data_IF_558431376196
#
_entry.id   IF_558431376196
#
_cell.length_a   1.000
_cell.length_b   1.000
_cell.length_c   1.000
_cell.angle_alpha   90.00
_cell.angle_beta   90.00
_cell.angle_gamma   90.00
#
_symmetry.space_group_name_H-M   'P 1'
#
loop_
_entity.id
_entity.type
_entity.pdbx_description
1 polymer ?
#
# COMPACT_ATOMS: atom_id res chain seq x y z
N UNK A 1 28.13 -48.63 81.23
CA UNK A 1 27.38 -47.74 81.44
C UNK A 1 26.83 -46.73 80.03
N UNK A 2 25.74 -46.79 79.82
CA UNK A 2 25.14 -45.91 78.67
C UNK A 2 24.75 -46.47 77.08
N UNK A 3 23.54 -46.80 77.45
CA UNK A 3 23.39 -47.14 76.25
C UNK A 3 22.80 -45.76 75.48
N UNK A 4 23.19 -45.93 74.02
CA UNK A 4 22.47 -45.23 72.98
C UNK A 4 21.48 -45.48 71.73
N UNK A 5 20.10 -45.15 72.46
CA UNK A 5 19.18 -45.34 72.18
C UNK A 5 19.67 -45.39 70.18
N UNK A 6 19.17 -46.13 69.57
CA UNK A 6 19.21 -45.75 67.83
C UNK A 6 17.83 -45.79 67.10
N UNK A 7 17.26 -44.78 67.08
CA UNK A 7 15.86 -44.36 66.59
C UNK A 7 15.99 -43.98 64.81
N UNK A 8 15.20 -45.54 64.28
CA UNK A 8 14.87 -45.04 62.73
C UNK A 8 14.19 -44.65 62.09
N UNK A 9 14.62 -43.66 61.64
CA UNK A 9 13.26 -43.02 61.07
C UNK A 9 13.40 -42.91 59.72
N UNK A 10 12.11 -43.87 59.48
CA UNK A 10 11.58 -44.41 58.23
C UNK A 10 11.09 -43.16 57.06
N UNK A 11 11.54 -42.53 55.90
CA UNK A 11 11.25 -41.66 55.30
C UNK A 11 10.90 -42.83 54.19
N UNK A 12 9.55 -42.20 53.63
CA UNK A 12 8.56 -42.69 52.73
C UNK A 12 8.60 -41.78 51.76
N UNK A 13 9.50 -41.82 50.58
CA UNK A 13 9.07 -41.88 49.20
C UNK A 13 7.86 -42.01 48.91
N UNK A 14 7.13 -40.48 48.71
CA UNK A 14 6.24 -40.71 47.80
C UNK A 14 6.62 -40.27 46.27
N UNK A 15 6.66 -41.23 45.38
CA UNK A 15 6.74 -41.14 43.66
C UNK A 15 5.69 -40.25 43.59
N UNK A 16 5.56 -39.05 43.09
CA UNK A 16 4.99 -38.19 42.37
C UNK A 16 5.00 -38.62 40.69
N UNK A 17 4.31 -39.88 40.18
CA UNK A 17 4.36 -39.99 38.56
C UNK A 17 4.07 -38.75 37.80
N UNK A 18 4.36 -37.68 37.31
CA UNK A 18 4.16 -36.72 36.55
C UNK A 18 3.66 -37.16 35.58
N UNK A 19 2.90 -37.40 35.07
CA UNK A 19 1.94 -37.58 33.95
C UNK A 19 2.53 -36.37 32.68
N UNK A 20 3.21 -36.99 31.78
CA UNK A 20 3.70 -35.56 30.46
C UNK A 20 2.18 -35.31 29.81
N UNK A 21 1.73 -34.06 30.36
CA UNK A 21 0.97 -33.42 29.90
C UNK A 21 0.92 -33.07 28.10
N UNK A 22 1.15 -34.59 27.40
CA UNK A 22 0.85 -34.52 25.77
C UNK A 22 0.11 -33.17 25.56
N UNK A 23 0.59 -32.14 25.38
CA UNK A 23 0.09 -30.82 24.25
C UNK A 23 -0.02 -31.52 23.29
N UNK A 24 -1.65 -31.92 22.94
CA UNK A 24 -1.85 -31.89 21.62
C UNK A 24 -1.86 -30.83 20.38
N UNK A 25 -0.29 -30.72 20.06
CA UNK A 25 -0.52 -29.86 19.01
C UNK A 25 -1.93 -30.17 18.12
N UNK A 26 -2.97 -28.93 17.89
CA UNK A 26 -3.78 -29.06 17.26
C UNK A 26 -3.52 -29.40 15.71
N UNK A 27 -3.92 -30.50 15.42
CA UNK A 27 -3.52 -30.81 13.72
C UNK A 27 -4.19 -30.00 12.94
N UNK A 28 -2.99 -29.08 11.87
CA UNK A 28 -3.19 -28.06 11.39
C UNK A 28 -4.29 -28.47 10.17
N UNK A 29 -5.22 -27.68 9.72
CA UNK A 29 -5.63 -28.23 8.24
C UNK A 29 -5.14 -27.20 6.95
N UNK A 30 -3.90 -27.21 6.99
CA UNK A 30 -3.42 -27.12 6.34
C UNK A 30 -1.93 -25.56 6.20
N UNK A 31 -1.36 -24.73 5.38
CA UNK A 31 -0.69 -23.65 5.43
C UNK A 31 -0.80 -23.09 4.52
N UNK A 32 -0.61 -21.97 4.36
CA UNK A 32 -0.53 -20.43 4.05
C UNK A 32 0.76 -19.49 3.70
N UNK A 33 1.78 -19.61 3.23
CA UNK A 33 2.69 -18.77 2.78
C UNK A 33 2.35 -17.70 2.30
N UNK A 34 2.70 -16.32 2.79
CA UNK A 34 2.36 -14.86 2.42
C UNK A 34 3.34 -14.15 2.18
N UNK A 35 3.96 -13.82 0.88
CA UNK A 35 5.04 -12.82 0.70
C UNK A 35 4.14 -11.25 0.37
N UNK A 36 4.05 -10.56 1.37
CA UNK A 36 4.04 -9.04 1.07
C UNK A 36 5.71 -7.97 1.70
N UNK A 37 4.64 -7.42 1.79
CA UNK A 37 5.54 -5.56 1.89
C UNK A 37 4.97 -5.21 3.20
N UNK A 38 4.15 -5.20 3.91
CA UNK A 38 3.41 -4.45 4.61
C UNK A 38 4.12 -4.94 6.42
N UNK A 39 5.36 -3.95 6.43
CA UNK A 39 6.32 -4.15 7.48
C UNK A 39 6.27 -2.81 8.29
N UNK A 40 5.35 -1.57 7.87
CA UNK A 40 5.72 -0.56 9.06
C UNK A 40 4.43 -0.71 10.18
N UNK A 41 4.48 0.04 11.17
CA UNK A 41 4.09 -0.22 12.83
C UNK A 41 2.50 -0.59 12.18
N UNK A 42 1.77 0.50 11.08
CA UNK A 42 0.24 0.69 11.03
C UNK A 42 -0.15 -0.67 10.00
N UNK A 43 1.16 -1.15 8.87
CA UNK A 43 0.44 -2.02 7.75
C UNK A 43 0.57 -3.35 8.74
N UNK A 44 1.75 -3.62 9.98
CA UNK A 44 1.80 -4.88 10.48
C UNK A 44 0.52 -4.73 11.37
N UNK A 45 0.16 -4.28 11.77
CA UNK A 45 -1.30 -4.07 12.66
C UNK A 45 -2.67 -4.45 11.68
N UNK A 46 -2.63 -4.02 10.32
CA UNK A 46 -3.80 -4.62 9.51
C UNK A 46 -3.41 -6.00 8.85
N UNK A 47 -2.14 -6.33 8.97
CA UNK A 47 -2.20 -7.77 8.05
C UNK A 47 -2.26 -8.92 9.11
N UNK A 48 -1.63 -8.19 10.42
CA UNK A 48 -1.80 -9.44 11.93
C UNK A 48 -3.58 -9.70 11.89
N UNK A 49 -4.75 -8.70 11.47
CA UNK A 49 -5.74 -8.91 10.96
C UNK A 49 -6.02 -9.89 10.55
N UNK A 50 -5.55 -10.02 8.98
CA UNK A 50 -6.14 -11.62 8.25
C UNK A 50 -4.83 -12.92 9.06
N UNK A 51 -4.34 -12.45 9.42
CA UNK A 51 -3.11 -13.73 10.34
C UNK A 51 -4.44 -14.43 11.34
N UNK A 52 -4.91 -13.39 11.80
CA UNK A 52 -5.38 -13.66 12.77
C UNK A 52 -6.40 -14.68 12.59
N UNK A 53 -7.39 -14.28 11.74
CA UNK A 53 -8.42 -15.11 11.18
C UNK A 53 -8.13 -16.36 10.53
N UNK A 54 -6.95 -16.32 9.88
CA UNK A 54 -6.67 -17.72 8.87
C UNK A 54 -6.05 -18.47 10.00
N UNK A 55 -5.89 -18.31 11.01
CA UNK A 55 -5.14 -19.06 12.00
C UNK A 55 -6.76 -19.44 12.69
N UNK A 56 -7.18 -18.81 13.18
CA UNK A 56 -8.87 -19.04 14.22
C UNK A 56 -9.67 -20.20 13.31
N UNK A 57 -9.17 -20.12 12.37
CA UNK A 57 -10.34 -21.26 10.83
C UNK A 57 -9.27 -22.45 11.01
N UNK A 58 -8.40 -22.30 11.51
CA UNK A 58 -7.57 -24.05 11.57
C UNK A 58 -6.34 -23.54 10.86
N UNK A 59 -6.02 -22.62 10.38
CA UNK A 59 -4.43 -22.80 8.93
C UNK A 59 -3.34 -22.24 9.74
N UNK A 60 -2.36 -22.65 8.99
CA UNK A 60 -1.92 -22.08 9.68
C UNK A 60 -0.96 -20.80 9.11
N UNK A 61 -0.93 -19.59 8.92
CA UNK A 61 0.14 -18.81 8.65
C UNK A 61 1.46 -19.02 8.59
N UNK A 62 1.97 -19.03 7.46
CA UNK A 62 3.59 -18.62 7.08
C UNK A 62 3.99 -16.89 6.74
N UNK A 63 4.67 -16.59 7.63
CA UNK A 63 4.86 -14.94 7.29
C UNK A 63 5.95 -14.67 6.37
N UNK A 64 5.74 -14.60 5.07
CA UNK A 64 6.91 -13.98 4.45
C UNK A 64 7.37 -12.43 3.77
N UNK A 65 6.85 -11.86 4.78
CA UNK A 65 7.46 -10.16 4.76
C UNK A 65 8.77 -10.08 4.54
N UNK A 66 8.83 -9.04 3.12
CA UNK A 66 9.72 -8.47 2.60
C UNK A 66 10.06 -6.98 2.86
N UNK A 67 10.86 -6.08 3.58
CA UNK A 67 10.58 -4.67 3.62
C UNK A 67 11.27 -4.39 2.60
N UNK A 68 10.78 -2.91 2.12
CA UNK A 68 11.53 -1.50 1.51
C UNK A 68 11.15 -2.17 -0.10
N UNK A 69 11.23 -0.47 -0.61
CA UNK A 69 11.38 -0.01 -2.02
C UNK A 69 9.71 -0.21 -2.65
N UNK A 70 8.80 0.10 -1.35
CA UNK A 70 7.27 -0.09 -1.92
C UNK A 70 6.82 -0.88 -2.69
N UNK A 71 7.62 -2.17 -2.26
CA UNK A 71 7.48 -3.79 -2.89
C UNK A 71 8.30 -4.33 -3.89
N UNK A 72 9.35 -3.65 -4.45
CA UNK A 72 10.13 -3.69 -5.51
C UNK A 72 11.33 -4.74 -4.86
N UNK A 73 11.49 -4.83 -3.56
CA UNK A 73 12.65 -5.82 -2.91
C UNK A 73 11.89 -7.04 -2.97
N UNK A 74 10.40 -7.23 -2.32
CA UNK A 74 9.42 -8.23 -2.27
C UNK A 74 9.47 -8.81 -4.16
N UNK A 75 9.58 -8.26 -4.72
CA UNK A 75 9.00 -8.82 -6.28
C UNK A 75 10.16 -9.40 -6.68
N UNK A 76 11.53 -9.12 -6.35
CA UNK A 76 12.48 -9.59 -6.78
C UNK A 76 13.16 -11.05 -5.89
N UNK A 77 12.58 -10.65 -4.41
CA UNK A 77 12.44 -12.30 -4.11
C UNK A 77 11.59 -13.30 -4.36
N UNK A 78 10.39 -12.67 -5.14
CA UNK A 78 9.65 -13.44 -5.57
C UNK A 78 9.79 -13.94 -6.87
N UNK A 79 10.12 -13.54 -7.44
CA UNK A 79 10.66 -13.66 -9.17
C UNK A 79 12.38 -14.88 -8.58
N UNK A 80 13.13 -14.14 -7.83
CA UNK A 80 14.30 -15.40 -7.61
C UNK A 80 13.37 -16.99 -7.22
N UNK A 81 12.81 -16.52 -6.22
CA UNK A 81 11.61 -17.70 -5.88
C UNK A 81 10.97 -18.81 -6.58
N UNK A 82 10.49 -18.19 -8.04
CA UNK A 82 9.98 -19.13 -8.85
C UNK A 82 10.81 -19.60 -9.98
N UNK A 83 11.75 -18.40 -10.45
CA UNK A 83 12.66 -19.31 -10.73
C UNK A 83 13.43 -20.43 -10.42
N UNK A 84 13.61 -20.54 -8.86
CA UNK A 84 13.60 -21.62 -7.93
C UNK A 84 13.01 -22.55 -8.11
N UNK A 85 11.63 -23.03 -8.56
CA UNK A 85 10.65 -23.76 -8.78
C UNK A 85 10.03 -24.09 -6.88
N UNK A 86 10.40 -22.90 -6.59
CA UNK A 86 9.79 -22.75 -4.84
C UNK A 86 8.95 -21.28 -4.63
N UNK A 87 8.28 -20.91 -5.68
CA UNK A 87 7.26 -19.72 -5.45
C UNK A 87 6.61 -20.16 -3.88
N UNK A 88 6.06 -18.79 -3.18
CA UNK A 88 4.95 -18.89 -1.86
C UNK A 88 3.83 -19.80 -2.18
N UNK A 89 2.71 -20.08 -1.40
CA UNK A 89 1.22 -20.39 -1.73
C UNK A 89 0.54 -19.02 -2.29
N UNK A 90 0.56 -17.54 -1.81
CA UNK A 90 0.46 -16.25 -2.17
C UNK A 90 1.35 -15.23 -1.91
N UNK A 91 0.89 -14.38 -2.94
CA UNK A 91 1.89 -13.35 -2.98
C UNK A 91 0.98 -12.11 -2.86
N UNK A 92 1.42 -10.85 -2.41
CA UNK A 92 0.99 -9.32 -2.47
C UNK A 92 1.52 -9.25 -4.53
N UNK A 93 0.60 -9.28 -5.33
CA UNK A 93 0.95 -8.29 -6.74
C UNK A 93 0.06 -7.72 -6.81
N UNK A 94 0.16 -6.88 -7.80
CA UNK A 94 -0.49 -5.48 -8.49
C UNK A 94 -0.73 -5.10 -9.41
N UNK A 95 -1.92 -4.81 -9.86
CA UNK A 95 -2.05 -4.15 -11.30
C UNK A 95 -1.87 -4.78 -12.61
N UNK A 96 -0.97 -4.49 -13.90
CA UNK A 96 -0.24 -5.09 -15.06
C UNK A 96 0.72 -6.23 -14.91
N UNK A 97 1.10 -6.55 -13.56
CA UNK A 97 2.28 -7.74 -12.75
C UNK A 97 1.30 -8.83 -12.56
N UNK A 98 -0.08 -8.78 -12.42
CA UNK A 98 -0.86 -10.03 -12.24
C UNK A 98 -0.80 -10.59 -13.81
N UNK A 99 -1.33 -9.98 -14.78
CA UNK A 99 -1.02 -10.44 -16.18
C UNK A 99 0.22 -10.48 -16.71
N UNK A 100 1.38 -10.59 -16.17
CA UNK A 100 2.37 -10.83 -16.56
C UNK A 100 2.99 -12.14 -16.09
N UNK A 101 2.35 -12.72 -14.32
CA UNK A 101 2.57 -13.64 -13.82
C UNK A 101 1.40 -14.91 -14.38
N UNK A 102 0.40 -14.06 -14.43
CA UNK A 102 -0.67 -15.05 -15.08
C UNK A 102 0.03 -15.69 -16.56
N UNK A 103 0.83 -15.21 -17.36
CA UNK A 103 1.15 -15.79 -18.69
C UNK A 103 2.48 -16.56 -18.43
N UNK A 104 3.03 -16.58 -16.93
CA UNK A 104 3.86 -17.69 -16.44
C UNK A 104 3.34 -18.77 -16.33
N UNK A 105 2.15 -19.02 -16.21
CA UNK A 105 1.13 -20.07 -15.75
C UNK A 105 1.49 -20.97 -14.29
N UNK A 106 2.20 -19.54 -13.58
CA UNK A 106 2.25 -20.13 -12.00
C UNK A 106 1.27 -19.86 -11.18
N UNK A 107 0.48 -19.12 -11.33
CA UNK A 107 -1.31 -18.48 -11.29
C UNK A 107 -2.01 -19.53 -10.96
N UNK A 108 -3.08 -20.04 -9.98
CA UNK A 108 -3.68 -20.87 -9.98
C UNK A 108 -5.10 -19.58 -10.47
N UNK A 109 -5.44 -20.50 -11.45
CA UNK A 109 -7.02 -20.14 -12.05
C UNK A 109 -7.90 -21.06 -11.75
N UNK A 110 -7.89 -22.10 -11.14
CA UNK A 110 -8.80 -23.29 -10.45
C UNK A 110 -8.80 -22.51 -8.81
N UNK A 111 -7.87 -22.28 -8.19
CA UNK A 111 -7.92 -22.13 -6.60
C UNK A 111 -8.85 -20.65 -5.94
N UNK A 112 -9.27 -20.56 -6.98
CA UNK A 112 -10.60 -18.77 -6.61
C UNK A 112 -11.66 -18.93 -7.20
N UNK A 113 -11.82 -20.25 -7.92
CA UNK A 113 -13.07 -20.40 -8.91
C UNK A 113 -14.19 -20.62 -8.27
N UNK A 114 -14.39 -21.54 -7.44
CA UNK A 114 -15.49 -21.88 -6.78
C UNK A 114 -16.09 -20.80 -5.30
N UNK A 115 -14.56 -20.30 -4.92
CA UNK A 115 -15.25 -19.23 -4.01
C UNK A 115 -15.49 -18.39 -4.61
N UNK A 116 -14.87 -17.61 -5.65
CA UNK A 116 -15.16 -16.30 -5.94
C UNK A 116 -16.79 -16.52 -6.63
N UNK A 117 -17.53 -17.66 -7.32
CA UNK A 117 -18.56 -17.89 -7.59
C UNK A 117 -19.81 -17.96 -6.21
N UNK A 118 -19.26 -18.56 -4.91
CA UNK A 118 -20.45 -19.06 -4.20
C UNK A 118 -20.42 -17.68 -3.17
N UNK A 119 -19.51 -16.52 -3.61
CA UNK A 119 -19.60 -15.40 -2.56
C UNK A 119 -19.74 -14.16 -3.54
N UNK A 120 -20.34 -14.90 -4.60
CA UNK A 120 -20.47 -13.39 -6.06
C UNK A 120 -19.83 -12.12 -5.78
N UNK A 121 -18.34 -12.57 -5.91
CA UNK A 121 -17.43 -11.55 -6.31
C UNK A 121 -17.55 -10.35 -7.70
N UNK A 122 -18.07 -11.15 -8.46
CA UNK A 122 -18.87 -10.21 -9.48
C UNK A 122 -19.83 -9.30 -9.09
N UNK A 123 -20.73 -9.63 -8.33
CA UNK A 123 -21.85 -8.77 -7.72
C UNK A 123 -20.81 -7.80 -6.59
N UNK A 124 -19.88 -8.40 -5.68
CA UNK A 124 -19.27 -7.13 -4.93
C UNK A 124 -18.67 -6.16 -5.07
N UNK A 125 -17.49 -6.73 -6.35
CA UNK A 125 -16.64 -5.11 -6.51
C UNK A 125 -17.12 -4.84 -7.76
N UNK A 126 -16.26 -3.78 -7.71
CA UNK A 126 -16.72 -2.85 -9.09
C UNK A 126 -15.72 -3.43 -10.37
N UNK A 127 -16.10 -3.38 -11.46
CA UNK A 127 -15.99 -4.10 -12.55
C UNK A 127 -14.04 -3.58 -13.03
N UNK A 128 -14.20 -2.51 -12.58
CA UNK A 128 -12.11 -1.79 -12.23
C UNK A 128 -12.01 -2.58 -11.59
N UNK A 129 -12.29 -3.01 -9.89
CA UNK A 129 -11.39 -3.75 -8.86
C UNK A 129 -11.22 -5.29 -9.73
N UNK A 130 -12.54 -5.60 -10.12
CA UNK A 130 -12.36 -7.10 -10.65
C UNK A 130 -11.56 -7.14 -11.64
N UNK A 131 -11.30 -6.22 -12.58
CA UNK A 131 -10.63 -6.71 -14.05
C UNK A 131 -9.24 -6.76 -13.53
N UNK A 132 -8.67 -6.07 -12.42
CA UNK A 132 -7.62 -6.21 -11.99
C UNK A 132 -6.82 -7.33 -11.55
N UNK A 133 -7.35 -7.87 -10.55
CA UNK A 133 -7.71 -9.38 -10.17
C UNK A 133 -7.55 -10.50 -10.94
N UNK A 134 -8.28 -10.35 -12.35
CA UNK A 134 -8.72 -11.41 -13.20
C UNK A 134 -7.25 -11.68 -14.49
N UNK A 135 -6.88 -12.82 -14.38
CA UNK A 135 -6.34 -13.33 -15.51
C UNK A 135 -7.46 -14.48 -16.54
N UNK A 136 -7.07 -13.86 -17.95
CA UNK A 136 -8.34 -14.66 -18.99
C UNK A 136 -9.69 -14.81 -18.28
N UNK A 137 -10.07 -14.22 -17.64
CA UNK A 137 -11.49 -14.03 -17.05
C UNK A 137 -11.54 -15.19 -15.85
N UNK A 138 -10.37 -15.27 -15.47
CA UNK A 138 -10.88 -16.03 -14.51
C UNK A 138 -9.83 -15.62 -13.13
N UNK A 139 -10.63 -15.38 -11.58
CA UNK A 139 -9.72 -14.87 -10.83
C UNK A 139 -8.68 -15.46 -10.32
N UNK A 140 -7.43 -14.81 -10.26
CA UNK A 140 -6.13 -15.61 -9.75
C UNK A 140 -5.43 -14.97 -8.41
N UNK A 141 -5.97 -13.96 -8.65
CA UNK A 141 -5.73 -12.85 -6.73
C UNK A 141 -7.23 -12.65 -6.19
N UNK A 142 -7.08 -12.06 -4.85
CA UNK A 142 -7.94 -11.70 -3.96
C UNK A 142 -7.63 -9.97 -3.60
N UNK A 143 -8.48 -9.38 -4.21
CA UNK A 143 -8.08 -7.29 -3.73
C UNK A 143 -9.01 -7.75 -2.30
N UNK A 144 -7.90 -6.36 -1.70
CA UNK A 144 -8.05 -6.45 -0.14
C UNK A 144 -7.79 -4.93 -0.06
N UNK A 145 -7.83 -4.08 -0.74
CA UNK A 145 -7.92 -2.79 -0.36
C UNK A 145 -8.32 -2.12 -1.58
N UNK A 146 -8.45 -0.40 -1.44
CA UNK A 146 -8.35 0.21 -2.52
C UNK A 146 -7.25 1.46 -1.47
N UNK A 147 -6.51 2.32 -2.09
CA UNK A 147 -5.79 2.81 -1.75
C UNK A 147 -6.15 4.45 -2.32
N UNK A 148 -5.84 5.53 -1.65
CA UNK A 148 -6.05 7.05 -3.10
C UNK A 148 -4.64 7.32 -2.66
N UNK A 149 -4.10 7.77 -4.13
CA UNK A 149 -2.49 7.65 -3.88
C UNK A 149 -2.37 9.46 -3.71
N UNK A 150 -2.68 10.27 -4.33
CA UNK A 150 -2.87 11.62 -4.24
C UNK A 150 -3.34 12.45 -3.54
N UNK A 151 -2.86 11.85 -2.29
CA UNK A 151 -3.05 12.79 -0.73
C UNK A 151 -2.07 13.25 -0.12
N UNK A 152 -2.50 15.16 0.55
CA UNK A 152 -1.26 15.88 0.92
C UNK A 152 -1.87 15.48 2.69
N UNK A 153 -0.95 15.32 3.82
CA UNK A 153 -1.14 15.11 4.67
C UNK A 153 -1.00 16.57 5.43
N UNK A 154 -1.33 17.00 6.54
CA UNK A 154 -1.44 18.03 7.20
C UNK A 154 -1.57 17.85 8.37
N UNK A 155 -0.16 18.09 9.26
CA UNK A 155 -0.08 18.45 11.16
C UNK A 155 -1.14 20.54 11.23
N UNK A 156 -2.32 20.38 11.51
CA UNK A 156 -2.94 21.65 11.31
C UNK A 156 -2.39 22.17 12.53
N UNK A 157 -1.86 21.65 13.41
CA UNK A 157 -0.98 22.37 14.63
C UNK A 157 0.27 23.28 14.20
N UNK A 158 0.73 22.68 13.41
CA UNK A 158 2.25 23.13 12.84
C UNK A 158 1.53 24.44 12.09
N UNK A 159 0.66 23.96 11.12
CA UNK A 159 0.02 25.21 10.48
C UNK A 159 -0.30 26.62 11.18
N UNK A 160 -1.12 26.23 11.84
CA UNK A 160 -1.26 27.43 12.78
C UNK A 160 0.05 28.32 13.75
N UNK A 161 0.92 27.50 14.00
CA UNK A 161 1.71 27.98 14.85
C UNK A 161 2.75 28.64 13.56
N UNK A 162 2.51 28.35 12.61
CA UNK A 162 2.98 29.19 11.01
C UNK A 162 1.96 30.00 10.24
N UNK A 163 1.08 30.43 11.05
CA UNK A 163 0.08 31.39 10.61
C UNK A 163 -0.97 31.04 9.34
N UNK A 164 -0.82 29.80 8.99
CA UNK A 164 -1.71 29.25 7.96
C UNK A 164 -3.07 28.84 8.40
N UNK A 165 -3.92 28.75 7.85
CA UNK A 165 -5.50 29.11 8.47
C UNK A 165 -6.35 27.97 7.81
N UNK A 166 -5.71 27.36 6.70
CA UNK A 166 -6.37 26.63 5.44
C UNK A 166 -5.87 25.67 4.58
N UNK A 167 -6.12 24.32 4.42
CA UNK A 167 -5.78 23.56 3.63
C UNK A 167 -5.27 24.45 2.13
N UNK A 168 -4.17 24.11 1.43
CA UNK A 168 -3.78 24.57 0.03
C UNK A 168 -4.79 23.86 -1.28
N UNK A 169 -5.26 24.30 -1.77
CA UNK A 169 -5.82 24.05 -2.96
C UNK A 169 -5.57 23.89 -4.07
N UNK A 170 -4.27 25.20 -4.45
CA UNK A 170 -3.68 25.40 -5.65
C UNK A 170 -2.25 25.14 -5.08
N UNK A 171 -1.26 25.02 -6.23
CA UNK A 171 -0.20 24.98 -6.37
C UNK A 171 0.76 26.70 -5.24
N UNK A 172 0.12 27.66 -5.78
CA UNK A 172 0.41 28.56 -5.40
C UNK A 172 0.27 28.77 -4.25
N UNK A 173 -1.13 28.11 -3.55
CA UNK A 173 -1.40 28.26 -1.66
C UNK A 173 -0.45 27.37 -1.00
N UNK A 174 0.09 26.07 -2.05
CA UNK A 174 0.84 25.14 -1.57
C UNK A 174 2.08 26.12 -1.62
N UNK A 175 3.08 26.78 -2.12
CA UNK A 175 4.00 27.32 -1.87
C UNK A 175 4.23 28.42 -0.94
N UNK A 176 2.92 29.06 -0.85
CA UNK A 176 2.45 30.24 0.30
C UNK A 176 2.64 29.66 1.33
N UNK A 177 2.12 28.39 1.64
CA UNK A 177 2.14 27.36 3.16
C UNK A 177 3.30 26.97 3.33
N UNK A 178 4.29 26.35 2.07
CA UNK A 178 5.61 25.99 2.17
C UNK A 178 6.35 27.28 3.12
N UNK A 179 6.66 28.65 2.14
CA UNK A 179 7.32 29.62 2.55
C UNK A 179 7.20 30.10 3.61
N UNK A 180 5.81 30.21 4.37
CA UNK A 180 4.99 30.06 6.10
C UNK A 180 6.12 29.40 6.97
N UNK A 181 5.98 27.65 6.62
CA UNK A 181 6.43 26.78 7.05
C UNK A 181 7.66 26.98 7.58
N UNK A 182 8.45 27.57 6.57
CA UNK A 182 9.92 27.88 6.38
C UNK A 182 10.69 28.52 7.93
N UNK A 183 9.47 29.89 7.02
CA UNK A 183 9.91 30.96 7.87
C UNK A 183 9.81 30.89 9.52
N UNK A 184 8.60 30.03 9.66
CA UNK A 184 8.35 29.49 11.35
C UNK A 184 9.07 28.49 11.52
N UNK A 185 10.53 28.20 10.86
CA UNK A 185 11.84 27.00 11.54
C UNK A 185 11.00 25.62 11.11
N UNK A 186 10.10 25.70 10.64
CA UNK A 186 9.70 23.62 9.82
C UNK A 186 9.86 23.16 8.54
N UNK A 187 10.39 21.85 8.82
CA UNK A 187 10.10 21.18 7.51
C UNK A 187 8.71 21.87 6.70
N UNK A 188 8.83 22.01 6.23
CA UNK A 188 7.67 22.48 5.34
C UNK A 188 6.69 21.26 4.79
N UNK A 189 8.04 20.19 3.78
CA UNK A 189 7.14 19.20 2.78
C UNK A 189 8.44 17.70 3.47
N UNK A 190 7.77 17.11 4.29
CA UNK A 190 8.53 15.57 4.72
C UNK A 190 8.48 14.57 3.56
N UNK A 191 9.37 14.21 3.41
CA UNK A 191 9.33 13.37 2.00
C UNK A 191 10.99 12.12 2.41
N UNK A 192 10.65 11.31 1.80
CA UNK A 192 11.39 9.56 2.13
C UNK A 192 12.08 9.79 0.41
N UNK A 193 13.16 9.80 0.30
CA UNK A 193 13.85 9.71 -1.08
C UNK A 193 14.36 8.41 -1.55
N UNK A 194 13.04 7.93 -1.30
CA UNK A 194 12.90 6.63 -2.34
C UNK A 194 12.31 6.40 -4.00
N UNK A 195 13.00 5.79 -4.61
CA UNK A 195 12.57 6.16 -6.13
C UNK A 195 10.88 6.19 -6.49
N UNK A 196 10.30 5.04 -5.46
CA UNK A 196 8.80 5.49 -5.87
C UNK A 196 8.22 6.13 -5.23
N UNK A 197 8.40 7.04 -3.77
CA UNK A 197 7.89 8.02 -3.36
C UNK A 197 8.34 9.42 -3.91
N UNK A 198 9.58 9.33 -4.69
CA UNK A 198 10.15 10.66 -5.58
C UNK A 198 8.47 10.62 -7.11
N UNK A 199 8.74 9.47 -7.62
CA UNK A 199 7.25 9.08 -8.44
C UNK A 199 5.88 9.18 -7.84
N UNK A 200 5.71 9.08 -7.21
CA UNK A 200 4.47 9.75 -5.91
C UNK A 200 4.39 11.07 -6.15
N UNK A 201 5.19 11.71 -5.83
CA UNK A 201 5.36 12.81 -5.81
C UNK A 201 5.00 13.51 -7.25
N UNK A 202 5.79 13.05 -8.17
CA UNK A 202 5.60 13.43 -9.48
C UNK A 202 4.13 13.01 -10.27
N UNK A 203 3.85 12.31 -9.95
CA UNK A 203 2.41 11.35 -10.72
C UNK A 203 1.52 12.32 -10.38
N UNK A 204 1.36 12.71 -8.81
CA UNK A 204 0.21 13.94 -8.17
C UNK A 204 0.43 15.10 -9.32
N UNK A 205 1.74 15.89 -9.26
CA UNK A 205 2.26 16.94 -9.92
C UNK A 205 1.45 16.85 -11.69
N UNK A 206 2.14 15.61 -12.15
CA UNK A 206 1.28 15.68 -13.55
C UNK A 206 0.24 15.70 -13.64
N UNK A 207 -0.81 14.93 -12.42
CA UNK A 207 -2.50 14.87 -12.58
C UNK A 207 -2.32 16.68 -12.41
N UNK A 208 -1.79 17.48 -11.32
CA UNK A 208 -2.56 18.75 -11.15
C UNK A 208 -1.97 19.83 -12.32
N UNK A 209 -1.08 19.09 -12.59
CA UNK A 209 -0.33 20.29 -14.08
C UNK A 209 -1.45 19.89 -15.37
N UNK A 210 -1.80 18.71 -15.50
CA UNK A 210 -2.68 18.29 -16.64
C UNK A 210 -4.13 17.42 -16.82
N UNK A 211 -4.33 17.72 -15.68
CA UNK A 211 -5.48 17.05 -15.23
C UNK A 211 -6.20 15.61 -15.27
N UNK A 212 -6.78 14.93 -15.08
CA UNK A 212 -7.10 13.61 -15.55
C UNK A 212 -7.08 13.12 -17.17
N UNK A 213 -7.39 13.43 -17.59
CA UNK A 213 -7.03 13.23 -19.47
C UNK A 213 -5.28 13.49 -19.74
N UNK A 214 -5.03 14.25 -19.49
CA UNK A 214 -3.46 14.61 -19.43
C UNK A 214 -2.63 13.44 -18.74
N UNK A 215 -2.57 13.32 -17.24
CA UNK A 215 -2.45 12.17 -16.72
C UNK A 215 -2.58 10.82 -17.16
N UNK A 216 -3.34 10.17 -18.02
CA UNK A 216 -4.07 8.94 -18.57
C UNK A 216 -3.13 9.20 -19.80
N UNK A 217 -3.09 10.19 -20.90
CA UNK A 217 -2.34 10.24 -21.86
C UNK A 217 -0.66 10.04 -21.56
N UNK A 218 -0.30 10.27 -20.40
CA UNK A 218 1.21 10.87 -20.24
C UNK A 218 1.97 9.37 -19.47
N UNK A 219 0.77 8.66 -18.87
CA UNK A 219 1.42 7.96 -17.94
C UNK A 219 -0.03 6.47 -17.56
N UNK A 220 -0.29 6.53 -18.42
CA UNK A 220 -1.12 5.24 -18.60
C UNK A 220 -0.64 4.66 -19.91
N UNK A 221 -1.52 5.61 -20.78
CA UNK A 221 -1.78 5.52 -22.51
C UNK A 221 0.27 5.57 -23.22
N UNK A 222 1.07 6.43 -22.52
CA UNK A 222 2.30 6.55 -22.68
C UNK A 222 2.60 6.88 -24.31
N UNK A 223 1.57 8.15 -24.25
CA UNK A 223 2.25 8.84 -25.47
C UNK A 223 3.46 10.11 -25.44
N UNK A 224 3.68 9.24 -26.41
CA UNK A 224 5.48 9.98 -27.06
C UNK A 224 5.54 11.32 -26.92
N UNK A 225 4.10 11.91 -27.69
CA UNK A 225 3.66 13.83 -27.79
C UNK A 225 3.66 14.36 -26.34
N UNK A 226 2.51 13.89 -25.77
CA UNK A 226 2.43 13.92 -24.42
C UNK A 226 3.68 13.51 -23.22
N UNK A 227 4.49 12.85 -23.56
CA UNK A 227 5.28 12.88 -22.50
C UNK A 227 6.18 13.58 -22.62
N UNK A 228 6.79 14.19 -23.99
CA UNK A 228 7.99 15.27 -24.54
C UNK A 228 7.31 16.74 -24.63
N UNK A 229 5.73 17.02 -23.87
CA UNK A 229 5.26 18.04 -24.25
C UNK A 229 5.71 19.33 -23.33
N UNK A 230 5.10 20.42 -23.76
CA UNK A 230 5.18 21.39 -22.73
C UNK A 230 4.34 21.47 -21.40
N UNK A 231 3.55 20.27 -21.31
CA UNK A 231 2.77 20.49 -20.04
C UNK A 231 3.60 19.33 -19.59
N UNK A 232 4.48 18.37 -19.91
CA UNK A 232 4.96 17.47 -19.05
C UNK A 232 6.48 18.73 -18.42
N UNK A 233 7.26 19.68 -19.53
CA UNK A 233 8.35 19.96 -19.02
C UNK A 233 8.10 20.86 -17.73
N UNK A 234 6.55 21.49 -18.17
CA UNK A 234 5.63 22.32 -16.85
C UNK A 234 5.79 21.28 -15.74
N UNK A 235 5.43 20.52 -15.55
CA UNK A 235 5.16 19.27 -14.79
C UNK A 235 6.25 19.07 -13.80
N UNK A 236 7.84 19.13 -14.62
CA UNK A 236 8.81 19.21 -14.15
C UNK A 236 9.40 20.17 -13.48
N UNK A 237 9.16 21.29 -14.12
CA UNK A 237 9.40 22.50 -13.57
C UNK A 237 8.54 22.82 -12.18
N UNK A 238 7.18 22.70 -12.13
CA UNK A 238 6.81 22.14 -10.90
C UNK A 238 7.37 21.36 -9.75
N UNK A 239 7.59 19.76 -10.11
CA UNK A 239 8.03 19.18 -9.72
C UNK A 239 9.66 19.78 -8.87
N UNK A 240 10.28 20.72 -9.53
CA UNK A 240 11.49 21.30 -9.22
C UNK A 240 11.37 22.30 -8.00
N UNK A 241 10.39 22.74 -8.31
CA UNK A 241 9.81 23.46 -7.34
C UNK A 241 9.47 23.06 -5.99
N UNK A 242 9.11 21.97 -5.98
CA UNK A 242 8.18 21.43 -4.98
C UNK A 242 9.81 20.62 -3.85
N UNK A 243 10.13 20.10 -4.60
CA UNK A 243 11.96 19.87 -3.86
C UNK A 243 12.81 20.28 -3.15
N UNK A 244 12.20 21.94 -3.57
CA UNK A 244 12.66 22.83 -2.82
C UNK A 244 12.36 23.18 -1.32
N UNK A 245 11.01 22.78 -1.23
CA UNK A 245 10.24 22.30 0.06
C UNK A 245 10.49 21.21 1.18
N UNK A 246 11.09 20.27 0.43
CA UNK A 246 11.46 18.77 1.03
C UNK A 246 12.64 19.08 2.33
N UNK A 247 12.40 18.06 3.06
CA UNK A 247 13.93 18.14 3.52
C UNK A 247 15.13 17.52 2.92
N UNK A 248 16.23 18.34 2.82
CA UNK A 248 17.51 17.75 2.46
C UNK A 248 18.26 16.78 2.66
N UNK A 249 17.72 15.81 3.85
CA UNK A 249 18.07 15.10 4.27
C UNK A 249 17.39 13.44 3.97
N UNK A 250 16.48 13.78 3.19
CA UNK A 250 15.52 12.84 2.89
C UNK A 250 16.71 11.58 1.75
N UNK A 251 17.23 11.38 1.58
CA UNK A 251 17.71 10.59 0.43
C UNK A 251 17.45 8.44 0.94
N UNK A 252 16.86 8.37 0.61
CA UNK A 252 17.02 6.50 0.94
C UNK A 252 15.81 6.71 2.06
N UNK A 253 15.05 7.30 2.53
CA UNK A 253 14.55 7.41 4.16
C UNK A 253 13.22 6.84 3.43
N UNK A 254 12.32 6.16 4.32
CA UNK A 254 11.50 5.61 4.31
C UNK A 254 10.23 6.36 4.47
N UNK A 255 9.14 6.01 3.64
CA UNK A 255 7.48 6.76 4.09
C UNK A 255 7.49 7.23 5.30
N UNK A 256 7.22 6.23 6.11
CA UNK A 256 6.96 6.23 7.73
C UNK A 256 7.78 7.08 8.28
N UNK A 257 8.86 7.27 8.35
CA UNK A 257 9.75 7.73 9.01
C UNK A 257 9.58 9.81 8.44
N UNK A 258 9.06 9.97 7.53
CA UNK A 258 8.61 10.73 7.13
C UNK A 258 7.07 11.48 7.97
N UNK A 259 6.42 10.17 7.93
CA UNK A 259 4.89 10.38 8.18
C UNK A 259 5.31 11.06 9.48
N UNK A 260 6.19 10.05 10.42
CA UNK A 260 6.47 10.79 11.64
C UNK A 260 7.03 11.85 11.87
N UNK A 261 7.74 12.88 11.33
CA UNK A 261 7.84 13.97 11.37
C UNK A 261 6.94 14.95 11.17
N UNK A 262 5.66 14.81 9.93
CA UNK A 262 4.45 15.41 10.25
C UNK A 262 3.69 15.12 11.77
N UNK A 263 3.79 14.07 11.93
CA UNK A 263 2.69 13.49 13.39
C UNK A 263 3.43 14.06 14.60
N UNK A 264 4.68 14.00 14.38
CA UNK A 264 5.28 14.54 15.71
C UNK A 264 5.73 15.82 15.68
N UNK A 265 5.01 16.76 14.76
CA UNK A 265 5.09 18.35 14.84
C UNK A 265 6.54 19.02 14.25
N UNK A 266 7.24 17.90 13.78
CA UNK A 266 8.44 18.53 12.72
C UNK A 266 8.34 19.11 11.27
N UNK A 267 7.76 18.89 10.77
CA UNK A 267 6.96 19.26 9.42
C UNK A 267 5.52 19.41 9.35
N UNK A 268 5.53 20.37 8.46
CA UNK A 268 3.39 20.68 8.04
C UNK A 268 2.81 19.84 7.29
N UNK A 269 3.32 19.33 6.28
CA UNK A 269 3.03 18.32 4.73
C UNK A 269 3.77 17.49 4.95
N UNK A 270 2.98 16.12 4.43
CA UNK A 270 3.38 15.20 3.47
C UNK A 270 2.83 14.94 2.28
N UNK A 271 3.26 14.45 1.19
CA UNK A 271 2.42 14.04 -0.03
C UNK A 271 2.50 12.55 0.23
N UNK A 272 1.69 11.55 0.29
CA UNK A 272 2.02 9.94 0.35
C UNK A 272 0.25 9.63 0.18
N UNK A 273 0.05 8.65 -0.33
CA UNK A 273 -1.16 7.60 0.29
C UNK A 273 -1.66 7.17 1.27
N UNK A 274 -3.04 7.09 1.00
CA UNK A 274 -3.85 7.05 2.33
C UNK A 274 -3.17 6.26 3.28
N UNK A 275 -2.04 4.88 2.72
CA UNK A 275 -2.09 4.09 3.69
C UNK A 275 -0.51 5.03 4.76
N UNK A 276 0.00 6.41 4.48
CA UNK A 276 0.35 7.00 5.30
C UNK A 276 -0.66 7.35 6.32
N UNK A 277 -2.35 7.11 6.68
CA UNK A 277 -2.98 7.17 8.02
C UNK A 277 -2.76 5.94 8.66
N UNK A 278 -2.30 4.91 8.72
CA UNK A 278 -1.54 4.12 9.44
C UNK A 278 -1.08 4.48 10.42
N UNK A 279 -0.06 4.95 10.08
CA UNK A 279 0.53 5.63 10.93
C UNK A 279 0.33 6.82 11.96
N UNK A 280 -0.89 7.13 11.47
CA UNK A 280 -1.22 8.41 12.35
C UNK A 280 -2.38 7.39 13.52
N UNK A 281 -2.77 6.53 12.80
CA UNK A 281 -3.99 5.88 13.52
C UNK A 281 -2.77 4.80 14.78
N UNK A 282 -1.96 4.34 14.10
CA UNK A 282 -0.88 3.58 15.10
C UNK A 282 0.08 4.52 16.36
N UNK A 283 -0.31 6.17 15.99
CA UNK A 283 -0.33 7.18 16.87
C UNK A 283 -1.41 7.57 17.69
N UNK A 284 -2.34 7.07 17.81
CA UNK A 284 -3.72 6.70 17.87
C UNK A 284 -3.58 8.82 18.07
N UNK A 285 -3.44 9.14 16.76
CA UNK A 285 -4.59 10.67 16.14
C UNK A 285 -5.73 10.35 15.64
N UNK A 286 -6.04 11.38 15.47
CA UNK A 286 -7.51 11.72 15.24
C UNK A 286 -7.77 12.27 13.85
N UNK A 287 -8.40 11.70 13.18
CA UNK A 287 -8.48 12.80 11.91
C UNK A 287 -9.50 13.88 11.82
N UNK A 288 -9.31 15.14 11.38
CA UNK A 288 -9.79 16.26 11.55
C UNK A 288 -9.67 17.03 12.81
N UNK A 289 -8.80 16.59 13.41
CA UNK A 289 -8.42 17.13 15.07
C UNK A 289 -6.53 17.19 14.75
N UNK A 290 -6.05 16.00 14.99
CA UNK A 290 -4.22 16.08 14.94
C UNK A 290 -3.84 16.01 13.49
N UNK A 291 -4.56 15.87 12.76
CA UNK A 291 -4.26 15.56 10.94
C UNK A 291 -5.20 16.12 10.40
N UNK A 292 -4.98 16.93 9.05
CA UNK A 292 -5.80 16.85 7.45
C UNK A 292 -5.59 16.26 6.80
N UNK A 293 -6.19 15.40 6.04
CA UNK A 293 -6.71 14.84 4.71
C UNK A 293 -6.85 15.73 3.83
N UNK A 294 -6.00 16.05 2.97
CA UNK A 294 -6.70 16.68 1.64
C UNK A 294 -6.06 16.10 0.32
N UNK A 295 -7.18 15.97 -0.70
CA UNK A 295 -6.57 16.24 -2.12
C UNK A 295 -4.90 16.86 -2.51
N UNK A 296 -3.80 16.10 -3.19
CA UNK A 296 -3.10 16.93 -3.62
C UNK A 296 -3.42 18.33 -4.60
N UNK A 297 -3.24 20.01 -4.39
CA UNK A 297 -3.43 21.32 -4.88
C UNK A 297 -3.67 20.62 -6.33
N UNK A 298 -5.29 20.88 -6.95
CA UNK A 298 -5.45 20.73 -8.35
C UNK A 298 -6.06 19.34 -8.41
N UNK A 299 -6.03 18.89 -7.79
CA UNK A 299 -6.32 17.39 -8.03
C UNK A 299 -7.62 16.52 -7.41
N UNK A 300 -8.56 17.68 -7.07
CA UNK A 300 -9.74 17.92 -6.49
C UNK A 300 -10.65 16.46 -7.24
N UNK A 301 -10.63 16.98 -8.51
CA UNK A 301 -11.81 16.35 -9.53
C UNK A 301 -11.07 14.57 -9.82
N UNK A 302 -10.26 14.22 -9.50
CA UNK A 302 -9.17 13.09 -9.48
C UNK A 302 -8.81 12.34 -8.61
N UNK A 303 -8.44 10.81 -8.70
CA UNK A 303 -8.25 10.25 -7.42
C UNK A 303 -7.43 8.73 -8.59
N UNK A 304 -6.34 9.10 -7.63
CA UNK A 304 -5.48 8.17 -8.31
C UNK A 304 -4.92 7.18 -7.71
N UNK A 305 -5.52 6.24 -7.96
CA UNK A 305 -5.99 4.48 -7.29
C UNK A 305 -4.38 3.46 -7.35
N UNK A 306 -4.50 2.61 -6.40
CA UNK A 306 -3.88 1.47 -6.07
C UNK A 306 -4.57 0.22 -4.96
N UNK A 307 -4.39 -0.79 -5.87
CA UNK A 307 -5.34 -1.91 -5.12
C UNK A 307 -4.42 -2.79 -4.99
N UNK A 308 -4.55 -3.09 -3.43
CA UNK A 308 -3.19 -4.42 -3.37
C UNK A 308 -3.99 -5.89 -3.44
N UNK A 309 -3.60 -6.65 -3.90
CA UNK A 309 -4.33 -7.74 -3.89
C UNK A 309 -2.98 -8.90 -3.56
N UNK A 310 -3.54 -10.38 -3.36
CA UNK A 310 -2.95 -11.45 -3.21
C UNK A 310 -3.33 -12.16 -4.16
N UNK A 311 -2.08 -12.76 -5.08
CA UNK A 311 -2.55 -13.66 -6.15
C UNK A 311 -2.33 -15.22 -5.58
N UNK A 312 -2.83 -15.79 -5.87
CA UNK A 312 -2.62 -17.50 -5.43
C UNK A 312 -2.15 -18.38 -6.40
N UNK A 313 -0.82 -18.66 -6.05
CA UNK A 313 0.13 -19.62 -6.89
C UNK A 313 -0.25 -20.62 -6.83
N UNK A 314 -0.12 -21.67 -8.33
CA UNK A 314 -0.27 -23.21 -8.16
C UNK A 314 0.23 -23.97 -7.57
N UNK A 315 -0.51 -25.03 -6.40
CA UNK A 315 0.36 -25.77 -5.85
C UNK A 315 -0.16 -27.17 -6.69
N UNK A 316 0.56 -27.85 -6.03
CA UNK A 316 0.75 -29.69 -6.43
C UNK A 316 -0.81 -30.09 -5.77
N UNK A 317 -1.41 -31.23 -7.06
CA UNK A 317 -2.96 -31.16 -6.19
C UNK A 317 -3.25 -32.53 -4.97
N UNK A 318 -1.71 -33.17 -4.68
CA UNK A 318 -1.69 -33.35 -3.03
C UNK A 318 -1.76 -32.45 -2.04
N UNK A 319 -1.50 -31.02 -2.18
CA UNK A 319 -1.66 -29.90 -1.02
C UNK A 319 -3.07 -29.67 -0.87
N UNK A 320 -3.84 -30.67 -0.63
CA UNK A 320 -4.63 -30.40 -0.38
C UNK A 320 -5.59 -29.66 0.32
N UNK A 321 -4.56 -29.62 1.34
CA UNK A 321 -4.67 -28.50 3.14
C UNK A 321 -3.91 -27.42 2.76
N UNK A 322 -2.92 -27.24 1.91
CA UNK A 322 -2.55 -25.80 1.66
C UNK A 322 -3.34 -24.92 0.92
N UNK A 323 -4.54 -25.55 -0.95
CA UNK A 323 -5.32 -25.14 -1.10
C UNK A 323 -6.12 -24.64 -0.98
N UNK A 324 -7.15 -25.41 0.54
CA UNK A 324 -7.80 -25.06 1.34
C UNK A 324 -7.93 -23.65 2.12
N UNK A 325 -6.56 -23.68 2.25
CA UNK A 325 -5.74 -22.45 3.49
C UNK A 325 -5.77 -21.37 2.31
N UNK A 326 -5.36 -21.17 0.90
CA UNK A 326 -5.43 -20.51 0.07
C UNK A 326 -6.99 -19.48 -0.33
N UNK A 327 -8.15 -20.62 -0.33
CA UNK A 327 -9.42 -20.40 -0.57
C UNK A 327 -9.51 -19.66 0.95
N UNK A 328 -9.64 -20.47 2.24
CA UNK A 328 -10.07 -19.57 3.25
C UNK A 328 -9.59 -18.32 3.17
N UNK A 329 -8.01 -18.09 3.08
CA UNK A 329 -7.60 -16.66 3.21
C UNK A 329 -8.72 -15.65 2.43
N UNK A 330 -8.78 -16.24 0.75
CA UNK A 330 -9.63 -15.33 0.00
C UNK A 330 -10.49 -14.77 0.13
N UNK A 331 -11.77 -15.93 1.56
CA UNK A 331 -13.14 -15.35 1.79
C UNK A 331 -12.70 -14.90 2.68
N UNK A 332 -11.79 -14.86 3.88
CA UNK A 332 -11.65 -13.84 4.89
C UNK A 332 -11.20 -12.58 4.41
N UNK A 333 -10.47 -12.56 3.34
CA UNK A 333 -9.99 -10.99 2.74
C UNK A 333 -11.25 -10.07 1.91
N UNK A 334 -11.85 -11.10 1.30
CA UNK A 334 -13.36 -10.17 1.02
C UNK A 334 -14.57 -10.53 2.23
N UNK A 335 -14.42 -10.85 3.04
CA UNK A 335 -15.24 -10.69 4.48
C UNK A 335 -15.33 -9.68 5.15
N UNK A 336 -16.80 -8.85 5.45
CA UNK A 336 -16.78 -7.81 5.51
C UNK A 336 -16.14 -7.52 6.90
N UNK A 337 -16.02 -7.76 7.56
CA UNK A 337 -15.46 -7.20 9.32
C UNK A 337 -13.65 -7.49 8.97
N UNK A 338 -13.23 -8.27 8.16
CA UNK A 338 -11.76 -8.31 7.64
C UNK A 338 -11.51 -7.02 7.01
N UNK A 339 -12.37 -6.57 5.65
CA UNK A 339 -12.76 -5.52 5.20
C UNK A 339 -12.94 -4.40 5.97
N UNK A 340 -13.75 -3.80 6.72
CA UNK A 340 -13.93 -2.98 7.86
C UNK A 340 -12.32 -2.88 8.71
N UNK A 341 -11.81 -3.78 9.34
CA UNK A 341 -10.99 -3.83 10.74
C UNK A 341 -9.58 -3.53 9.47
N UNK A 342 -9.22 -4.38 8.81
CA UNK A 342 -7.82 -4.28 7.56
C UNK A 342 -7.67 -2.70 6.99
N UNK A 343 -9.01 -2.23 6.73
CA UNK A 343 -8.84 -1.11 6.01
C UNK A 343 -9.04 0.21 6.76
N UNK A 344 -9.52 0.23 8.10
CA UNK A 344 -9.24 1.06 9.37
C UNK A 344 -8.03 1.22 10.02
N UNK A 345 -6.95 0.30 10.03
CA UNK A 345 -5.89 0.18 10.10
C UNK A 345 -4.72 0.68 9.36
N UNK A 346 -5.02 0.26 7.75
CA UNK A 346 -4.34 0.30 7.07
C UNK A 346 -4.26 1.63 6.02
N UNK A 347 -5.46 2.46 6.95
CA UNK A 347 -5.90 3.77 5.87
C UNK A 347 -6.68 4.08 4.99
N UNK A 348 -6.78 2.99 4.14
CA UNK A 348 -7.69 2.76 2.89
C UNK A 348 -8.87 2.55 3.25
N UNK A 349 -9.84 1.97 1.73
CA UNK A 349 -11.05 1.90 1.74
C UNK A 349 -11.27 0.64 1.72
N UNK A 350 -12.28 -0.14 1.98
CA UNK A 350 -12.63 -1.42 0.93
C UNK A 350 -13.13 -1.26 -0.20
N UNK A 351 -12.55 -2.78 -0.73
CA UNK A 351 -12.81 -3.17 -2.10
C UNK A 351 -14.43 -3.52 -2.41
N UNK A 352 -15.23 -3.97 -1.52
CA UNK A 352 -16.72 -3.74 -1.65
C UNK A 352 -17.55 -3.04 -1.54
N UNK A 353 -18.45 -3.08 -2.62
CA UNK A 353 -19.25 -1.68 -3.30
C UNK A 353 -20.59 -1.59 -2.40
N UNK A 354 -21.08 -2.76 -1.86
CA UNK A 354 -21.92 -2.93 -0.67
C UNK A 354 -21.54 -2.23 0.88
N UNK A 355 -20.29 -1.64 0.59
CA UNK A 355 -19.52 -0.86 1.90
C UNK A 355 -19.17 0.54 1.60
N UNK A 356 -18.79 1.03 0.30
CA UNK A 356 -18.42 2.22 -0.01
C UNK A 356 -19.12 3.00 0.09
N UNK A 357 -20.51 2.71 0.13
CA UNK A 357 -21.59 3.56 0.17
C UNK A 357 -22.27 3.76 1.78
N UNK A 358 -21.60 3.26 2.88
CA UNK A 358 -22.07 3.02 4.07
C UNK A 358 -20.74 3.68 4.89
N UNK A 359 -20.43 4.06 4.50
CA UNK A 359 -18.15 4.35 5.33
C UNK A 359 -18.77 4.90 6.36
N UNK A 360 -19.83 5.71 6.84
CA UNK A 360 -19.96 6.19 7.79
C UNK A 360 -20.92 5.51 9.12
N UNK A 361 -21.51 4.80 8.36
CA UNK A 361 -22.30 3.87 9.31
C UNK A 361 -21.85 2.74 9.80
N UNK A 362 -20.33 2.07 9.18
CA UNK A 362 -19.52 1.41 9.22
C UNK A 362 -18.59 1.81 10.37
N UNK A 363 -18.56 3.41 10.63
CA UNK A 363 -17.83 3.55 11.57
C UNK A 363 -16.24 4.28 10.95
N UNK A 364 -15.92 4.42 9.48
CA UNK A 364 -14.36 5.16 9.16
C UNK A 364 -14.82 6.54 9.50
N UNK A 365 -13.54 7.02 9.46
CA UNK A 365 -12.85 8.60 9.71
C UNK A 365 -13.31 9.36 8.53
N UNK A 366 -13.70 10.59 8.85
CA UNK A 366 -13.70 11.66 7.69
C UNK A 366 -12.83 11.34 6.21
N UNK A 367 -11.60 11.00 6.44
CA UNK A 367 -10.57 11.15 5.33
C UNK A 367 -11.17 9.41 4.85
N UNK A 368 -11.52 8.52 5.14
CA UNK A 368 -11.82 7.51 4.26
C UNK A 368 -13.12 7.25 3.97
N UNK A 369 -13.88 8.20 4.24
CA UNK A 369 -15.62 8.56 4.16
C UNK A 369 -15.23 9.53 2.49
N UNK A 370 -14.58 10.53 2.66
CA UNK A 370 -14.21 11.43 1.03
C UNK A 370 -13.42 10.66 0.62
N UNK A 371 -12.68 9.49 0.45
CA UNK A 371 -12.09 8.84 0.11
C UNK A 371 -12.75 7.96 -0.71
N UNK A 372 -13.63 7.36 -0.18
CA UNK A 372 -14.83 6.53 -0.71
C UNK A 372 -15.71 7.05 -1.68
N UNK A 373 -16.50 8.61 -1.50
CA UNK A 373 -16.80 9.46 -2.13
C UNK A 373 -16.51 9.72 -3.30
N UNK A 374 -15.14 10.04 -3.43
CA UNK A 374 -14.41 10.61 -4.49
C UNK A 374 -14.38 9.44 -5.35
N UNK A 375 -13.94 8.07 -4.87
CA UNK A 375 -13.62 6.91 -5.97
C UNK A 375 -14.95 6.63 -6.45
N UNK A 376 -15.92 6.52 -5.97
CA UNK A 376 -17.44 6.17 -6.27
C UNK A 376 -17.81 7.54 -7.80
N UNK A 377 -17.35 8.57 -7.29
CA UNK A 377 -17.96 9.27 -7.99
C UNK A 377 -16.54 10.17 -9.25
N UNK A 378 -16.00 9.77 -9.63
CA UNK A 378 -14.86 9.97 -10.19
C UNK A 378 -14.83 8.49 -11.26
N UNK A 379 -15.06 7.35 -10.60
CA UNK A 379 -15.51 6.34 -11.63
C UNK A 379 -16.41 6.78 -12.75
N UNK A 380 -17.34 7.79 -12.46
CA UNK A 380 -18.39 8.18 -13.41
C UNK A 380 -17.98 8.77 -14.29
N UNK A 381 -17.04 9.63 -13.57
CA UNK A 381 -16.26 11.02 -14.44
C UNK A 381 -15.20 11.27 -15.41
N UNK A 382 -14.62 10.17 -15.08
CA UNK A 382 -13.31 9.72 -15.82
C UNK A 382 -12.19 9.91 -15.25
N UNK A 383 -12.44 10.86 -13.89
CA UNK A 383 -11.39 11.11 -13.20
C UNK A 383 -10.50 9.99 -12.25
N UNK A 384 -10.96 8.59 -12.39
CA UNK A 384 -10.55 7.74 -11.36
C UNK A 384 -9.18 7.21 -12.42
N UNK A 385 -7.95 7.31 -12.10
CA UNK A 385 -6.40 6.88 -12.97
C UNK A 385 -5.84 6.15 -12.20
N UNK A 386 -5.30 5.06 -12.82
CA UNK A 386 -4.13 3.80 -11.87
C UNK A 386 -2.92 4.77 -11.49
N UNK A 387 -2.53 4.73 -10.62
CA UNK A 387 -1.44 5.11 -9.85
C UNK A 387 -0.04 4.42 -11.12
N UNK A 388 0.92 5.21 -11.52
CA UNK A 388 1.88 5.00 -12.28
C UNK A 388 2.86 4.38 -11.29
N UNK A 389 2.96 5.31 -9.97
CA UNK A 389 4.02 4.98 -9.31
C UNK A 389 3.82 3.47 -8.52
N UNK A 390 2.47 2.98 -8.60
CA UNK A 390 2.00 1.91 -7.37
C UNK A 390 1.33 0.44 -8.23
N UNK A 391 2.42 0.38 -9.72
CA UNK A 391 1.93 -0.78 -10.34
C UNK A 391 0.67 -0.87 -10.78
N UNK A 392 0.01 0.20 -10.98
CA UNK A 392 -1.76 0.00 -11.48
C UNK A 392 -1.42 0.32 -13.10
N UNK A 393 -0.81 0.97 -13.58
CA UNK A 393 -0.49 2.10 -14.84
C UNK A 393 0.15 1.12 -15.81
N UNK A 394 1.61 1.08 -15.87
CA UNK A 394 2.11 0.36 -16.70
C UNK A 394 2.99 -1.11 -16.09
N UNK A 395 4.13 -1.99 -17.03
CA UNK A 395 4.81 -2.75 -16.75
C UNK A 395 5.75 -2.65 -15.65
N UNK A 396 6.54 -2.97 -15.11
CA UNK A 396 7.59 -2.95 -14.24
C UNK A 396 8.77 -2.50 -14.67
N UNK A 397 9.03 -2.89 -15.78
CA UNK A 397 9.88 -1.87 -16.90
C UNK A 397 9.79 -0.49 -17.07
N UNK A 398 8.80 0.02 -17.85
CA UNK A 398 8.52 0.98 -17.81
C UNK A 398 8.10 1.91 -16.76
N UNK A 399 7.78 1.46 -15.47
CA UNK A 399 7.61 2.00 -14.80
C UNK A 399 9.06 2.28 -14.13
N UNK A 400 9.87 1.30 -13.68
CA UNK A 400 11.46 1.69 -13.30
C UNK A 400 12.06 2.53 -14.07
N UNK A 401 11.96 2.50 -15.22
CA UNK A 401 12.66 3.46 -16.57
C UNK A 401 11.86 5.49 -15.83
N UNK A 402 10.82 5.27 -15.22
CA UNK A 402 10.41 6.65 -15.34
C UNK A 402 10.77 6.87 -13.75
N UNK A 403 11.02 5.97 -12.62
CA UNK A 403 11.84 5.97 -11.76
C UNK A 403 13.06 6.90 -11.64
N UNK A 404 13.83 6.68 -12.26
CA UNK A 404 15.41 6.56 -12.70
C UNK A 404 15.26 8.44 -13.11
N UNK A 405 14.54 8.37 -14.59
CA UNK A 405 14.48 9.50 -14.61
C UNK A 405 13.70 10.59 -13.69
N UNK A 406 12.56 10.32 -13.09
CA UNK A 406 12.28 11.57 -11.85
C UNK A 406 13.29 11.24 -10.89
N UNK A 407 13.85 10.53 -10.04
CA UNK A 407 14.66 10.10 -9.31
C UNK A 407 15.94 11.39 -8.91
N UNK A 408 16.33 10.73 -10.71
CA UNK A 408 17.93 11.49 -10.82
C UNK A 408 17.76 13.24 -11.19
N UNK A 409 16.40 13.39 -12.05
CA UNK A 409 15.83 15.32 -11.75
C UNK A 409 15.55 15.48 -10.14
N UNK A 410 14.99 14.92 -9.50
CA UNK A 410 14.78 15.45 -8.38
C UNK A 410 16.07 15.74 -7.57
N UNK A 411 17.09 14.27 -7.55
CA UNK A 411 18.50 15.13 -6.49
C UNK A 411 19.31 15.58 -7.81
N UNK A 412 18.93 16.50 -8.89
CA UNK A 412 20.21 17.24 -9.56
C UNK A 412 19.78 18.58 -9.52
N UNK A 413 20.05 19.55 -9.26
CA UNK A 413 19.99 20.76 -8.52
C UNK A 413 19.58 21.39 -9.38
N UNK A 414 20.51 21.23 -10.62
CA UNK A 414 20.74 22.05 -11.93
C UNK A 414 19.91 21.27 -13.07
N UNK A 415 19.25 20.39 -13.00
CA UNK A 415 18.39 19.62 -13.47
C UNK A 415 17.45 20.31 -14.68
N UNK A 416 17.60 20.34 -15.96
CA UNK A 416 16.66 21.00 -17.18
C UNK A 416 15.34 20.45 -17.24
N UNK A 417 14.13 21.07 -16.85
CA UNK A 417 12.66 20.79 -17.40
C UNK A 417 12.88 20.03 -18.58
N UNK A 418 12.93 20.69 -19.30
CA UNK A 418 12.98 20.71 -21.07
C UNK A 418 13.50 19.13 -21.35
N UNK A 419 15.12 18.90 -20.79
CA UNK A 419 15.16 17.77 -21.16
C UNK A 419 15.13 16.71 -20.54
N UNK A 420 14.60 16.90 -18.99
CA UNK A 420 13.99 15.40 -18.44
C UNK A 420 12.48 15.33 -19.10
N UNK A 421 11.96 15.88 -19.80
CA UNK A 421 10.81 15.77 -20.28
C UNK A 421 11.10 14.93 -21.19
N UNK A 422 12.03 15.22 -22.40
CA UNK A 422 12.83 14.72 -23.55
C UNK A 422 13.35 13.40 -23.29
N UNK A 423 13.96 13.01 -21.54
CA UNK A 423 14.79 11.75 -21.53
C UNK A 423 13.62 10.94 -21.01
N UNK A 424 12.84 11.29 -20.35
CA UNK A 424 11.27 10.38 -19.73
C UNK A 424 11.25 9.60 -21.27
N UNK A 425 10.05 10.68 -22.32
CA UNK A 425 9.87 10.15 -23.48
C UNK A 425 10.94 9.18 -23.72
N UNK A 426 12.20 9.40 -24.05
CA UNK A 426 12.99 8.65 -24.61
C UNK A 426 13.11 7.09 -23.89
N UNK A 427 13.14 7.48 -22.59
CA UNK A 427 13.68 5.86 -21.57
C UNK A 427 12.10 4.87 -21.28
N UNK A 428 11.56 5.56 -21.56
CA UNK A 428 9.66 4.90 -21.56
C UNK A 428 9.43 4.45 -22.88
N UNK A 429 10.08 4.99 -24.15
CA UNK A 429 9.74 3.92 -25.42
C UNK A 429 11.02 2.90 -25.63
N UNK A 430 11.87 3.14 -24.75
CA UNK A 430 12.80 1.85 -24.51
C UNK A 430 12.72 1.08 -23.54
N UNK A 431 11.93 1.45 -22.94
CA UNK A 431 11.22 0.02 -22.12
C UNK A 431 10.03 -0.69 -22.19
N UNK A 432 9.61 0.03 -23.33
CA UNK A 432 7.98 -0.68 -24.02
C UNK A 432 8.46 -1.78 -25.20
#
# INVERSE_FOLDING_TARGET
>A
MNAISRLATVISLASLSALPLSVLAAETKGSVEVVHWWTSGGEKAAVDVLKAQVEKDGFTWKDGAVAGGGGSTAMTVLKSRAVAGNPPGVAQIKGPDIQEWGSTGLLSTDALKDVSKSENWDGLLSKKVSDTVKYEGDYVAVPVNIHRVNWLWINPEVFKKAGIEKAPTTLEEFYAAGDKLKAAGFIALAHGGQPWQDSTVFEDVVLSVMGADGYKKALVDLDQKTLSGPEMTKSFTELKKITGYMDPNRAGRDWNIAAAEVINGKAGMQMMGDWAKSEWTAAKKVAGKDYQCVPFPGTEKAFTYNIDSLAVFKLKADRKGDIAAQQDLAKVALGTDFQKVFSMNKGSIPVRNDMLNEMDKLGFDECAQKSSKDFVADDKTGGLQPSMAHNMATSLAVQGAIFDVVTNFMNDKDADPAKASAQLASAVKAAQ
#
